data_IF_467082257649
#
_entry.id   IF_467082257649
#
_cell.length_a   1.000
_cell.length_b   1.000
_cell.length_c   1.000
_cell.angle_alpha   90.00
_cell.angle_beta   90.00
_cell.angle_gamma   90.00
#
_symmetry.space_group_name_H-M   'P 1'
#
loop_
_entity.id
_entity.type
_entity.pdbx_description
1 polymer ?
#
# COMPACT_ATOMS: atom_id res chain seq x y z
N UNK A 1 -6.46 2.29 14.06
CA UNK A 1 -6.36 0.97 14.17
C UNK A 1 -7.31 0.07 13.98
N UNK A 2 -8.86 0.49 14.40
CA UNK A 2 -10.31 -0.01 14.86
C UNK A 2 -10.97 0.09 13.92
N UNK A 3 -10.75 0.72 12.79
CA UNK A 3 -11.44 1.07 11.16
C UNK A 3 -11.25 -0.22 10.25
N UNK A 4 -12.32 -1.06 9.61
CA UNK A 4 -12.32 -1.77 8.72
C UNK A 4 -12.70 -1.20 7.00
N UNK A 5 -12.53 -1.53 6.04
CA UNK A 5 -13.28 -1.21 4.89
C UNK A 5 -13.00 -2.35 3.65
N UNK A 6 -13.81 -2.29 2.97
CA UNK A 6 -14.12 -3.38 1.96
C UNK A 6 -14.15 -2.10 0.74
N UNK A 7 -13.57 -2.79 -0.60
CA UNK A 7 -13.77 -2.17 -1.94
C UNK A 7 -13.86 -3.03 -2.96
N UNK A 8 -14.52 -2.65 -4.18
CA UNK A 8 -14.62 -3.55 -5.34
C UNK A 8 -14.00 -2.61 -6.29
N UNK A 9 -13.35 -3.55 -7.42
CA UNK A 9 -13.11 -3.48 -8.84
C UNK A 9 -13.23 -4.27 -9.08
N UNK A 10 -14.22 -3.81 -10.40
CA UNK A 10 -14.78 -4.53 -11.85
C UNK A 10 -13.39 -4.81 -12.73
N UNK A 11 -13.96 -5.49 -13.30
CA UNK A 11 -13.38 -6.26 -14.61
C UNK A 11 -12.46 -5.55 -15.38
N UNK A 12 -12.04 -4.00 -15.14
CA UNK A 12 -11.14 -3.16 -15.74
C UNK A 12 -9.96 -2.92 -14.99
N UNK A 13 -9.98 -3.08 -13.47
CA UNK A 13 -9.09 -3.12 -12.58
C UNK A 13 -9.19 -2.06 -11.69
N UNK A 14 -9.98 -0.65 -12.19
CA UNK A 14 -9.97 0.58 -11.54
C UNK A 14 -11.23 0.32 -10.12
N UNK A 15 -11.48 1.21 -9.59
CA UNK A 15 -12.87 1.32 -8.22
C UNK A 15 -13.96 1.61 -8.99
N UNK A 16 -14.81 0.37 -8.50
CA UNK A 16 -16.52 0.35 -9.23
C UNK A 16 -17.05 1.95 -9.05
N UNK A 17 -17.80 1.99 -10.32
CA UNK A 17 -18.34 3.03 -10.71
C UNK A 17 -19.19 3.59 -9.53
N UNK A 18 -20.46 4.97 -9.80
CA UNK A 18 -21.10 4.87 -8.92
C UNK A 18 -22.26 4.32 -9.17
N UNK A 19 -22.87 4.04 -9.78
CA UNK A 19 -24.37 3.07 -10.44
C UNK A 19 -24.09 1.61 -9.80
N UNK A 20 -22.60 0.82 -10.16
CA UNK A 20 -22.36 -0.34 -9.14
C UNK A 20 -22.13 -0.23 -8.17
N UNK A 21 -21.78 0.70 -7.41
CA UNK A 21 -21.92 0.75 -5.81
C UNK A 21 -22.84 1.15 -5.34
N UNK A 22 -24.02 1.87 -6.09
CA UNK A 22 -25.02 1.87 -5.51
C UNK A 22 -25.74 1.41 -5.50
N UNK A 23 -26.02 0.00 -6.71
CA UNK A 23 -26.48 -1.47 -6.47
C UNK A 23 -26.29 -2.17 -5.47
N UNK A 24 -24.67 -2.18 -5.33
CA UNK A 24 -24.13 -2.69 -4.25
C UNK A 24 -24.59 -2.75 -2.95
N UNK A 25 -24.81 -1.29 -2.63
CA UNK A 25 -25.12 -0.79 -0.92
C UNK A 25 -26.43 -0.65 -0.95
N UNK A 26 -27.59 -0.83 -1.64
CA UNK A 26 -29.09 -1.11 -1.80
C UNK A 26 -28.69 -2.45 -1.55
N UNK A 27 -28.70 -3.41 -1.73
CA UNK A 27 -28.78 -4.67 -1.94
C UNK A 27 -27.95 -4.98 -0.69
N UNK A 28 -26.59 -5.10 -0.40
CA UNK A 28 -26.54 -5.43 0.90
C UNK A 28 -27.13 -4.56 2.44
N UNK A 29 -27.68 -3.61 2.26
CA UNK A 29 -28.65 -2.68 2.60
C UNK A 29 -30.27 -3.62 3.08
N UNK A 30 -30.16 -4.21 2.14
CA UNK A 30 -31.70 -4.65 1.79
C UNK A 30 -31.29 -6.64 2.13
N UNK A 31 -30.41 -6.99 2.40
CA UNK A 31 -29.95 -8.34 3.14
C UNK A 31 -30.00 -7.87 4.55
N UNK A 32 -29.37 -7.23 5.28
CA UNK A 32 -29.35 -6.14 6.45
C UNK A 32 -30.59 -6.20 7.15
N UNK A 33 -31.48 -5.41 7.13
CA UNK A 33 -33.26 -5.65 6.87
C UNK A 33 -33.76 -6.60 6.94
N UNK A 34 -33.25 -7.76 6.55
CA UNK A 34 -33.91 -9.29 6.26
C UNK A 34 -32.78 -10.23 6.82
N UNK A 35 -32.45 -9.71 8.01
CA UNK A 35 -31.47 -10.26 9.21
C UNK A 35 -30.47 -11.20 7.91
N UNK A 36 -29.95 -10.69 7.26
CA UNK A 36 -29.43 -11.38 6.24
C UNK A 36 -29.90 -13.07 5.54
N UNK A 37 -31.33 -12.98 5.57
CA UNK A 37 -31.78 -13.99 4.81
C UNK A 37 -31.53 -14.24 3.34
N UNK A 38 -31.28 -15.16 3.31
CA UNK A 38 -30.71 -15.27 0.90
C UNK A 38 -29.34 -14.80 1.37
N UNK A 39 -28.55 -14.44 2.44
CA UNK A 39 -27.00 -14.71 1.78
C UNK A 39 -26.69 -15.82 2.02
N UNK A 40 -26.42 -16.70 1.06
CA UNK A 40 -25.41 -17.63 0.80
C UNK A 40 -24.40 -17.67 1.73
N UNK A 41 -23.70 -18.79 2.84
CA UNK A 41 -22.49 -19.09 3.64
C UNK A 41 -22.04 -20.25 3.84
N UNK A 42 -20.52 -20.52 3.89
CA UNK A 42 -20.33 -22.23 4.45
C UNK A 42 -19.38 -21.34 5.18
N UNK A 43 -19.28 -22.61 6.14
CA UNK A 43 -17.77 -22.30 7.32
C UNK A 43 -16.23 -22.21 6.36
N UNK A 44 -15.51 -21.50 6.86
CA UNK A 44 -14.17 -20.78 6.68
C UNK A 44 -13.49 -22.34 6.21
N UNK A 45 -13.56 -23.53 7.03
CA UNK A 45 -12.92 -24.55 7.05
C UNK A 45 -13.23 -25.32 5.81
N UNK A 46 -14.34 -25.79 5.23
CA UNK A 46 -15.25 -25.96 3.41
C UNK A 46 -14.63 -25.17 2.76
N UNK A 47 -14.80 -23.62 2.92
CA UNK A 47 -14.15 -22.85 2.02
C UNK A 47 -12.68 -23.10 1.30
N UNK A 48 -12.41 -23.59 2.71
CA UNK A 48 -10.36 -23.39 2.48
C UNK A 48 -10.43 -25.16 1.79
N UNK A 49 -11.07 -25.89 1.55
CA UNK A 49 -11.14 -26.93 0.83
C UNK A 49 -11.81 -27.12 0.09
N UNK A 50 -12.56 -25.72 -0.78
CA UNK A 50 -13.45 -25.84 -1.84
C UNK A 50 -12.68 -25.61 -3.05
N UNK A 51 -12.77 -25.73 -4.31
CA UNK A 51 -12.27 -25.39 -5.55
C UNK A 51 -12.41 -24.33 -6.31
N UNK A 52 -13.13 -23.74 -5.27
CA UNK A 52 -13.57 -21.61 -5.47
C UNK A 52 -12.09 -21.06 -4.94
N UNK A 53 -11.80 -21.68 -4.10
CA UNK A 53 -11.16 -20.82 -3.46
C UNK A 53 -9.09 -21.24 -3.86
N UNK A 54 -8.40 -20.21 -4.73
CA UNK A 54 -7.24 -20.71 -5.09
C UNK A 54 -6.29 -19.75 -4.66
N UNK A 55 -5.28 -20.56 -3.95
CA UNK A 55 -3.98 -19.59 -2.69
C UNK A 55 -3.06 -19.46 -4.27
N UNK A 56 -2.55 -18.30 -4.43
CA UNK A 56 -1.14 -18.42 -5.20
C UNK A 56 -0.79 -16.89 -4.91
N UNK A 57 0.46 -16.76 -5.83
CA UNK A 57 1.55 -15.60 -5.39
C UNK A 57 1.19 -14.30 -6.09
N UNK A 58 0.55 -13.58 -5.87
CA UNK A 58 0.25 -12.51 -6.66
C UNK A 58 1.91 -11.44 -6.60
N UNK A 59 2.90 -11.84 -5.98
CA UNK A 59 4.09 -11.03 -5.20
C UNK A 59 5.05 -10.63 -6.62
N UNK A 60 5.17 -12.53 -6.41
CA UNK A 60 6.09 -12.40 -7.81
C UNK A 60 5.75 -11.93 -9.34
N UNK A 61 4.57 -11.85 -9.50
CA UNK A 61 4.12 -11.54 -10.93
C UNK A 61 4.22 -9.89 -11.11
N UNK A 62 3.87 -9.52 -10.09
CA UNK A 62 3.68 -7.74 -9.94
C UNK A 62 5.23 -7.80 -10.03
N UNK A 63 6.29 -7.94 -9.36
CA UNK A 63 7.46 -7.79 -9.32
C UNK A 63 8.42 -7.74 -10.46
N UNK A 64 8.25 -9.16 -10.58
CA UNK A 64 9.01 -9.38 -11.91
C UNK A 64 8.54 -8.41 -12.92
N UNK A 65 6.79 -7.66 -13.32
CA UNK A 65 6.55 -6.68 -14.27
C UNK A 65 6.76 -5.29 -13.96
N UNK A 66 7.58 -4.80 -13.34
CA UNK A 66 7.90 -3.50 -12.67
C UNK A 66 8.58 -2.56 -13.79
N UNK A 67 9.77 -3.89 -14.98
CA UNK A 67 10.40 -3.35 -15.81
C UNK A 67 9.87 -2.79 -16.72
N UNK A 68 8.80 -3.37 -17.16
CA UNK A 68 7.63 -2.71 -18.35
C UNK A 68 6.97 -1.28 -17.79
N UNK A 69 6.84 -0.92 -16.81
CA UNK A 69 6.32 0.43 -16.14
C UNK A 69 7.23 1.71 -15.87
N UNK A 70 8.31 1.26 -15.26
CA UNK A 70 9.57 2.10 -14.43
C UNK A 70 10.68 1.34 -14.93
N UNK A 71 12.00 2.49 -14.80
CA UNK A 71 13.47 1.51 -15.44
C UNK A 71 14.01 1.08 -14.48
N UNK A 72 13.78 -0.09 -14.01
CA UNK A 72 14.56 -0.61 -12.89
C UNK A 72 16.10 -0.90 -13.39
N UNK A 73 16.57 -0.87 -14.37
CA UNK A 73 17.98 -1.05 -14.73
C UNK A 73 18.71 0.56 -14.87
N UNK A 74 18.10 1.41 -14.75
CA UNK A 74 18.71 2.64 -14.54
C UNK A 74 18.60 2.99 -12.93
N UNK A 75 17.64 2.69 -12.36
CA UNK A 75 17.84 2.69 -10.44
C UNK A 75 19.17 1.71 -10.23
N UNK A 76 18.90 0.63 -10.45
CA UNK A 76 19.92 -0.55 -10.41
C UNK A 76 21.36 0.07 -10.70
N UNK A 77 21.70 0.53 -11.72
CA UNK A 77 22.99 0.97 -12.45
C UNK A 77 23.15 2.37 -11.26
N UNK A 78 22.06 3.30 -11.02
CA UNK A 78 22.61 4.30 -10.08
C UNK A 78 22.92 3.78 -8.75
N UNK A 79 22.77 3.20 -8.23
CA UNK A 79 23.36 2.61 -6.91
C UNK A 79 22.98 3.49 -6.09
N UNK A 80 21.77 4.13 -6.18
CA UNK A 80 21.27 5.08 -5.03
C UNK A 80 21.09 3.68 -3.60
N UNK A 81 21.48 4.80 -2.24
CA UNK A 81 20.84 3.91 -1.56
C UNK A 81 19.35 4.30 -0.45
N UNK A 82 18.84 3.62 -0.95
CA UNK A 82 17.25 3.46 -0.78
C UNK A 82 16.83 3.10 0.68
N UNK A 83 15.97 3.91 1.55
CA UNK A 83 15.63 3.46 2.71
C UNK A 83 13.43 3.43 2.43
N UNK A 84 12.90 2.10 2.82
CA UNK A 84 11.76 2.10 3.11
C UNK A 84 11.05 2.29 4.61
N UNK A 85 10.16 2.75 4.64
CA UNK A 85 9.20 2.56 5.76
C UNK A 85 7.84 2.04 5.76
N UNK A 86 7.42 0.63 5.39
CA UNK A 86 6.00 -0.18 4.92
C UNK A 86 5.40 0.56 6.06
N UNK A 87 5.18 1.46 6.97
CA UNK A 87 4.26 1.45 7.98
C UNK A 87 3.36 0.66 7.96
N UNK A 88 3.85 -1.09 8.14
CA UNK A 88 3.16 -2.22 8.59
C UNK A 88 1.90 -2.08 7.57
N UNK A 89 2.11 -1.85 6.47
CA UNK A 89 1.19 -2.26 5.07
C UNK A 89 1.20 -3.12 4.68
N UNK A 90 0.13 -3.72 3.56
CA UNK A 90 0.09 -4.78 2.77
C UNK A 90 1.14 -5.33 2.04
N UNK A 91 2.11 -4.12 1.52
CA UNK A 91 3.21 -4.43 0.55
C UNK A 91 4.61 -4.40 1.01
N UNK A 92 5.15 -4.40 2.28
CA UNK A 92 5.77 -4.82 3.04
C UNK A 92 7.22 -5.70 2.31
N UNK A 93 6.04 -7.06 1.83
CA UNK A 93 6.74 -8.61 1.36
C UNK A 93 6.91 -7.55 -0.27
N UNK A 94 6.79 -6.75 -1.01
CA UNK A 94 6.90 -6.30 -2.03
C UNK A 94 8.09 -5.58 -2.20
N UNK A 95 7.63 -4.99 -1.28
CA UNK A 95 9.75 -3.89 -1.27
C UNK A 95 10.57 -4.90 -0.70
N UNK A 96 10.63 -6.14 0.04
CA UNK A 96 11.32 -7.13 0.19
C UNK A 96 11.94 -7.87 -1.49
N UNK A 97 11.31 -8.31 -1.61
CA UNK A 97 10.82 -8.70 -3.49
C UNK A 97 11.77 -7.79 -4.45
N UNK A 98 11.42 -6.75 -3.93
CA UNK A 98 11.95 -5.91 -4.83
C UNK A 98 13.12 -5.41 -5.21
N UNK A 99 13.91 -4.86 -3.64
CA UNK A 99 15.08 -5.25 -3.11
C UNK A 99 15.89 -6.18 -3.87
N UNK A 100 15.11 -7.34 -3.39
CA UNK A 100 16.12 -8.90 -4.09
C UNK A 100 16.19 -8.99 -5.21
N UNK A 101 14.86 -9.24 -5.93
CA UNK A 101 14.72 -9.26 -7.82
C UNK A 101 15.83 -8.41 -8.51
N UNK A 102 15.65 -6.99 -7.85
CA UNK A 102 16.27 -6.05 -8.68
C UNK A 102 17.59 -5.81 -7.93
N UNK A 103 18.25 -6.46 -7.15
CA UNK A 103 19.24 -6.36 -6.26
C UNK A 103 20.21 -4.65 -5.88
N UNK A 104 18.55 -4.33 -5.40
CA UNK A 104 18.62 -2.33 -5.26
C UNK A 104 19.70 -2.71 -3.89
N UNK A 105 20.17 -1.40 -3.22
CA UNK A 105 20.29 -1.25 -2.02
C UNK A 105 19.34 -0.49 -1.55
N UNK A 106 18.34 -1.21 -1.09
CA UNK A 106 17.25 -0.76 -0.77
C UNK A 106 17.12 -1.64 0.79
N UNK A 107 17.15 -0.54 1.85
CA UNK A 107 17.05 -1.22 3.59
C UNK A 107 14.87 -0.76 3.68
N UNK A 108 14.25 -1.66 4.28
CA UNK A 108 13.35 -1.38 5.08
C UNK A 108 13.58 -0.94 6.90
N UNK A 109 13.41 0.42 7.07
CA UNK A 109 13.76 0.90 8.16
C UNK A 109 12.96 0.07 9.36
N UNK A 110 11.89 -0.34 8.83
CA UNK A 110 11.08 -0.80 9.89
C UNK A 110 10.24 -2.30 9.11
N UNK A 111 10.15 -3.25 10.10
CA UNK A 111 9.91 -4.67 9.55
C UNK A 111 8.58 -5.16 10.51
N UNK A 112 7.97 -4.19 11.07
CA UNK A 112 6.75 -4.30 11.99
C UNK A 112 5.88 -4.28 11.46
N UNK A 113 4.77 -5.66 11.88
CA UNK A 113 3.33 -5.64 11.70
C UNK A 113 2.62 -5.91 12.55
N UNK A 114 1.59 -5.15 13.31
CA UNK A 114 0.93 -5.31 14.53
C UNK A 114 -0.04 -4.16 14.52
N UNK A 115 -1.52 -5.43 14.38
CA UNK A 115 -2.65 -4.66 14.02
C UNK A 115 -3.26 -3.72 14.79
N UNK A 116 -2.40 -3.17 16.17
CA UNK A 116 -2.42 -1.97 16.81
C UNK A 116 -2.05 -1.13 16.67
N UNK A 117 -0.93 -1.18 15.83
CA UNK A 117 0.15 -0.16 14.61
C UNK A 117 0.81 0.62 15.49
N UNK A 118 1.20 -0.10 16.85
CA UNK A 118 1.91 0.38 18.30
C UNK A 118 2.97 1.20 18.12
N UNK A 119 3.87 0.89 16.92
CA UNK A 119 5.41 0.87 16.06
C UNK A 119 5.09 2.81 15.45
N UNK A 120 3.57 3.20 15.48
CA UNK A 120 3.63 4.22 14.86
C UNK A 120 3.73 5.49 16.08
N UNK A 121 4.00 6.79 15.57
CA UNK A 121 3.98 7.90 15.75
C UNK A 121 2.79 8.56 15.53
N UNK A 122 2.08 9.12 16.47
CA UNK A 122 0.63 9.77 16.51
C UNK A 122 0.91 10.95 14.98
N UNK A 123 -0.51 11.07 14.76
CA UNK A 123 -0.41 11.99 13.54
C UNK A 123 -0.79 13.13 13.86
N UNK A 124 -1.05 14.44 13.37
CA UNK A 124 -1.03 15.78 14.09
C UNK A 124 -2.38 16.30 14.86
N UNK A 125 -3.03 14.84 15.34
CA UNK A 125 -4.73 14.72 16.12
C UNK A 125 -3.90 14.15 16.90
N UNK A 126 -3.16 13.48 17.03
CA UNK A 126 -3.10 12.50 18.28
C UNK A 126 -3.77 11.38 17.83
N UNK A 127 -3.97 10.61 16.97
CA UNK A 127 -4.26 9.40 16.24
C UNK A 127 -3.50 8.54 15.56
N UNK A 128 -3.41 7.42 16.07
CA UNK A 128 -2.50 6.17 15.03
C UNK A 128 -3.52 6.36 13.86
N UNK A 129 -2.86 6.84 12.77
CA UNK A 129 -2.79 6.88 11.48
C UNK A 129 -1.31 6.88 10.21
N UNK A 130 -1.75 5.85 9.93
CA UNK A 130 -0.55 5.32 8.31
C UNK A 130 -0.52 6.55 7.36
N UNK A 131 -0.71 7.69 7.61
CA UNK A 131 -0.12 8.18 6.64
C UNK A 131 0.97 8.88 6.02
N UNK A 132 1.13 8.34 4.78
CA UNK A 132 2.35 8.56 4.36
C UNK A 132 3.03 10.51 4.01
N UNK A 133 1.86 10.71 3.69
CA UNK A 133 1.96 12.10 3.52
C UNK A 133 2.18 13.07 4.62
N UNK A 134 1.84 12.59 5.81
CA UNK A 134 1.67 13.08 6.62
C UNK A 134 3.40 13.58 7.44
N UNK A 135 4.01 14.30 8.16
CA UNK A 135 5.09 14.21 8.61
C UNK A 135 5.04 14.13 10.08
N UNK A 136 3.77 13.72 10.62
CA UNK A 136 3.69 13.53 11.83
C UNK A 136 4.02 12.06 11.82
N UNK A 137 3.04 11.20 11.03
CA UNK A 137 3.04 9.72 10.90
C UNK A 137 4.34 9.23 10.41
N UNK A 138 5.03 10.13 9.10
CA UNK A 138 6.69 9.91 9.04
C UNK A 138 7.81 10.58 9.75
N UNK A 139 7.46 10.85 11.23
CA UNK A 139 8.40 10.99 12.15
C UNK A 139 9.48 10.30 11.87
N UNK A 140 9.40 9.04 11.76
CA UNK A 140 10.45 7.85 12.69
C UNK A 140 10.97 7.95 11.09
N UNK A 141 10.71 7.81 9.86
CA UNK A 141 11.64 7.96 8.47
C UNK A 141 12.29 9.02 8.44
N UNK A 142 11.73 10.62 8.92
CA UNK A 142 12.00 11.79 8.53
C UNK A 142 13.39 11.79 10.17
N UNK A 143 13.34 11.34 10.69
CA UNK A 143 14.23 11.13 11.50
C UNK A 143 15.82 10.43 10.57
N UNK A 144 15.59 9.24 10.05
CA UNK A 144 16.70 8.72 9.30
C UNK A 144 17.02 9.39 7.79
N UNK A 145 16.21 10.49 7.46
CA UNK A 145 16.43 11.04 6.29
C UNK A 145 18.04 11.23 5.47
N UNK A 146 18.77 11.98 6.47
CA UNK A 146 19.98 12.03 5.96
C UNK A 146 20.96 10.82 5.37
N UNK A 147 19.87 9.58 6.02
CA UNK A 147 21.20 8.10 5.80
C UNK A 147 21.21 7.37 4.38
N UNK A 148 20.01 8.42 3.66
CA UNK A 148 19.36 7.38 2.23
C UNK A 148 19.44 8.88 1.45
N UNK A 149 19.93 8.74 0.48
CA UNK A 149 19.91 9.60 -1.21
C UNK A 149 18.12 9.98 -1.16
N UNK A 150 17.65 8.30 -1.24
CA UNK A 150 15.91 8.98 -1.50
C UNK A 150 15.21 8.01 -0.61
N UNK A 151 13.96 7.91 0.18
CA UNK A 151 13.04 7.14 0.96
C UNK A 151 11.90 7.47 0.29
N UNK A 152 10.92 6.41 0.96
CA UNK A 152 9.73 6.08 0.77
C UNK A 152 8.80 5.78 2.06
N UNK A 153 7.55 6.03 1.83
CA UNK A 153 6.28 5.22 2.76
C UNK A 153 5.44 5.19 1.80
N UNK A 154 4.33 4.43 2.42
CA UNK A 154 3.57 3.59 1.60
C UNK A 154 1.93 3.90 2.78
N UNK A 155 0.47 3.86 2.42
CA UNK A 155 -0.29 3.41 3.95
C UNK A 155 -0.66 2.10 3.28
N UNK A 156 -1.63 1.81 4.29
CA UNK A 156 -2.01 0.52 4.68
C UNK A 156 -2.05 -0.50 3.26
N UNK A 157 -3.35 0.17 2.21
CA UNK A 157 -3.07 -0.38 1.02
C UNK A 157 -2.54 -0.05 -0.10
N UNK A 158 -1.54 0.66 0.21
CA UNK A 158 -0.47 1.15 -0.97
C UNK A 158 -0.65 1.58 -2.18
N UNK A 159 -1.80 2.36 -2.48
CA UNK A 159 -2.27 3.33 -3.18
C UNK A 159 -1.93 4.39 -3.45
N UNK A 160 -1.32 5.00 -2.27
CA UNK A 160 -0.73 6.53 -1.79
C UNK A 160 0.87 6.34 -1.37
N UNK A 161 1.56 7.49 -2.05
CA UNK A 161 3.06 7.39 -1.89
C UNK A 161 3.70 8.83 -0.84
N UNK A 162 4.48 8.65 -0.10
CA UNK A 162 5.25 9.69 0.67
C UNK A 162 6.66 9.36 -0.08
N UNK A 163 6.93 10.66 0.01
CA UNK A 163 8.81 10.63 -0.80
C UNK A 163 9.55 11.97 0.37
N UNK A 164 10.74 10.81 0.72
CA UNK A 164 11.51 11.71 1.65
C UNK A 164 12.99 11.89 0.72
N UNK A 165 13.27 12.48 0.94
CA UNK A 165 14.87 13.49 0.61
C UNK A 165 15.92 13.87 1.90
N UNK A 166 16.87 14.48 1.88
CA UNK A 166 17.41 14.73 2.66
C UNK A 166 17.30 16.33 3.43
N UNK A 167 16.05 16.60 2.06
CA UNK A 167 15.56 18.01 2.70
C UNK A 167 13.88 17.64 3.64
N UNK A 168 13.69 16.83 3.50
CA UNK A 168 12.43 16.24 4.18
C UNK A 168 11.51 15.68 3.29
N UNK A 169 9.83 15.47 3.87
CA UNK A 169 8.73 14.86 3.00
C UNK A 169 8.61 16.16 2.10
N UNK A 170 8.10 15.80 0.81
CA UNK A 170 7.92 16.12 -0.33
C UNK A 170 6.81 16.70 -0.33
N UNK A 171 6.37 17.97 -0.40
CA UNK A 171 5.13 18.27 -0.51
C UNK A 171 4.24 17.31 -1.64
N UNK A 172 3.05 16.37 -1.81
CA UNK A 172 2.50 15.82 -2.59
C UNK A 172 2.15 16.38 -4.33
N UNK A 173 1.57 17.68 -4.00
CA UNK A 173 1.49 18.24 -5.33
C UNK A 173 2.89 18.46 -6.28
N UNK A 174 3.92 18.95 -5.15
CA UNK A 174 5.26 19.45 -6.26
C UNK A 174 5.94 17.89 -6.89
N UNK A 175 5.60 16.68 -6.30
CA UNK A 175 5.83 15.47 -6.57
C UNK A 175 5.22 15.31 -7.94
N UNK A 176 3.49 15.42 -7.93
CA UNK A 176 2.83 15.20 -9.11
C UNK A 176 3.28 16.21 -10.09
N UNK A 177 3.95 17.35 -9.85
CA UNK A 177 4.51 18.02 -11.10
C UNK A 177 5.63 17.99 -11.43
N UNK A 178 6.35 17.14 -11.19
CA UNK A 178 7.61 16.72 -11.07
C UNK A 178 7.76 15.56 -11.75
N UNK A 179 6.79 14.85 -11.49
CA UNK A 179 6.48 13.20 -12.28
C UNK A 179 5.60 13.41 -13.32
N UNK A 180 4.73 14.58 -13.87
CA UNK A 180 4.64 14.70 -14.92
C UNK A 180 5.30 15.54 -16.04
N UNK A 181 6.29 16.34 -15.47
CA UNK A 181 7.53 16.47 -16.28
C UNK A 181 8.71 15.52 -17.07
N UNK A 182 8.79 14.98 -15.83
CA UNK A 182 9.73 13.74 -16.31
C UNK A 182 9.28 12.50 -17.11
N UNK A 183 7.62 12.45 -17.13
CA UNK A 183 7.55 11.49 -17.97
C UNK A 183 7.14 11.84 -19.51
N UNK A 184 6.93 12.90 -19.58
CA UNK A 184 6.25 14.10 -21.20
C UNK A 184 7.06 14.96 -21.49
#
# INVERSE_FOLDING_TARGET
>A
PQDGGIKYNPPHGGPAEGELTQAIEDRANAYISQQLAGVKRMPIALAKQSELLKQVDLVKPYVDDLVNVVDMAAIQKAKLKIGVDPLGGSGIDYWRQIGNAYQLDLTLVSEAIDPSFQFMSLDKDGVIRMDCSSPYAMAGLLALKDEYDLAFGNDPDYDRHGIVTPKGLMNPNHFLAVCIDYLY
#
